data_IF_041538448776
#
_entry.id   IF_041538448776
#
_cell.length_a   1.000
_cell.length_b   1.000
_cell.length_c   1.000
_cell.angle_alpha   90.00
_cell.angle_beta   90.00
_cell.angle_gamma   90.00
#
_symmetry.space_group_name_H-M   'P 1'
#
loop_
_entity.id
_entity.type
_entity.pdbx_description
1 polymer ?
#
# COMPACT_ATOMS: atom_id res chain seq x y z
N UNK A 1 -14.64 -1.82 -12.13
CA UNK A 1 -15.17 -1.76 -10.52
C UNK A 1 -15.69 -3.16 -10.34
N UNK A 2 -16.18 -3.67 -10.92
CA UNK A 2 -17.01 -5.10 -10.30
C UNK A 2 -16.03 -6.06 -10.70
N UNK A 3 -15.25 -6.25 -11.03
CA UNK A 3 -14.32 -7.00 -11.30
C UNK A 3 -13.30 -7.11 -10.04
N UNK A 4 -12.96 -6.26 -9.57
CA UNK A 4 -12.04 -5.45 -8.45
C UNK A 4 -12.82 -5.31 -6.77
N UNK A 5 -14.25 -5.64 -6.85
CA UNK A 5 -15.07 -5.26 -5.36
C UNK A 5 -15.21 -6.58 -4.87
N UNK A 6 -14.64 -6.68 -3.67
CA UNK A 6 -14.75 -7.48 -2.29
C UNK A 6 -14.81 -7.12 -0.92
N UNK A 7 -15.23 -7.94 -0.06
CA UNK A 7 -15.51 -7.89 1.04
C UNK A 7 -14.82 -8.18 1.98
N UNK A 8 -14.79 -7.61 3.00
CA UNK A 8 -13.87 -8.50 4.43
C UNK A 8 -14.48 -9.67 4.86
N UNK A 9 -15.78 -10.21 4.92
CA UNK A 9 -16.18 -11.38 4.98
C UNK A 9 -16.08 -13.00 3.88
N UNK A 10 -15.47 -11.95 2.73
CA UNK A 10 -14.49 -12.72 1.75
C UNK A 10 -13.40 -13.84 2.54
N UNK A 11 -13.39 -13.27 3.44
CA UNK A 11 -11.46 -13.76 4.17
C UNK A 11 -11.77 -14.88 5.25
N UNK A 12 -11.63 -16.04 4.62
CA UNK A 12 -11.71 -17.13 5.66
C UNK A 12 -10.27 -17.15 6.91
N UNK A 13 -10.32 -16.99 8.02
CA UNK A 13 -9.27 -17.02 9.05
C UNK A 13 -9.40 -18.48 9.99
N UNK A 14 -10.25 -19.15 9.10
CA UNK A 14 -10.01 -20.35 10.90
C UNK A 14 -8.62 -20.97 10.69
N UNK A 15 -8.44 -21.11 9.62
CA UNK A 15 -6.84 -21.97 9.39
C UNK A 15 -5.47 -20.92 9.88
N UNK A 16 -5.66 -20.07 10.05
CA UNK A 16 -4.75 -19.05 10.17
C UNK A 16 -4.42 -19.14 11.63
N UNK A 17 -5.50 -19.34 12.26
CA UNK A 17 -5.35 -19.56 14.36
C UNK A 17 -4.57 -20.99 13.95
N UNK A 18 -4.38 -21.55 13.67
CA UNK A 18 -3.62 -22.61 14.09
C UNK A 18 -1.72 -22.48 13.06
N UNK A 19 -1.98 -21.63 11.83
CA UNK A 19 -0.50 -21.13 11.49
C UNK A 19 -0.01 -19.92 12.04
N UNK A 20 -0.88 -19.43 13.26
CA UNK A 20 -0.51 -18.40 13.71
C UNK A 20 0.49 -18.85 14.96
N UNK A 21 0.15 -20.18 15.85
CA UNK A 21 0.67 -20.84 16.76
C UNK A 21 1.94 -21.51 16.24
N UNK A 22 2.39 -22.05 15.06
CA UNK A 22 3.69 -22.40 14.83
C UNK A 22 4.47 -21.32 14.52
N UNK A 23 4.22 -20.07 13.80
CA UNK A 23 5.14 -19.09 13.89
C UNK A 23 5.92 -18.80 15.32
N UNK A 24 7.36 -18.36 15.01
CA UNK A 24 8.34 -17.87 16.45
C UNK A 24 7.91 -16.62 16.78
N UNK A 25 8.37 -15.84 18.43
CA UNK A 25 7.97 -14.47 18.52
C UNK A 25 8.63 -13.18 17.30
N UNK A 26 9.62 -13.98 16.75
CA UNK A 26 9.95 -12.33 15.87
C UNK A 26 9.75 -12.40 15.03
N UNK A 27 8.94 -13.54 14.28
CA UNK A 27 7.37 -13.57 12.77
C UNK A 27 6.43 -12.86 13.50
N UNK A 28 5.91 -13.22 14.49
CA UNK A 28 4.73 -13.00 15.49
C UNK A 28 4.61 -11.02 15.17
N UNK A 29 5.98 -11.05 16.37
CA UNK A 29 6.54 -9.18 16.35
C UNK A 29 6.34 -8.49 15.21
N UNK A 30 7.19 -8.90 14.29
CA UNK A 30 7.38 -8.37 12.74
C UNK A 30 5.95 -8.33 11.55
N UNK A 31 5.16 -9.18 12.11
CA UNK A 31 3.53 -9.36 11.49
C UNK A 31 2.53 -8.32 11.84
N UNK A 32 2.40 -8.94 13.17
CA UNK A 32 2.05 -7.37 13.90
C UNK A 32 2.08 -5.93 13.36
N UNK A 33 3.32 -5.75 13.48
CA UNK A 33 4.12 -4.03 12.96
C UNK A 33 3.26 -3.82 11.99
N UNK A 34 3.78 -5.11 10.86
CA UNK A 34 2.80 -4.91 9.30
C UNK A 34 1.50 -4.48 9.15
N UNK A 35 0.85 -5.24 10.29
CA UNK A 35 -0.82 -5.03 10.48
C UNK A 35 -0.86 -3.85 10.84
N UNK A 36 -0.26 -3.23 11.82
CA UNK A 36 -0.49 -1.91 12.09
C UNK A 36 -0.01 -1.23 11.66
N UNK A 37 1.22 -1.09 10.65
CA UNK A 37 1.59 -0.36 9.61
C UNK A 37 0.25 -0.36 8.53
N UNK A 38 -0.38 -0.88 7.87
CA UNK A 38 -1.62 -0.94 7.14
C UNK A 38 -2.79 -0.25 7.86
N UNK A 39 -3.14 -0.55 8.79
CA UNK A 39 -4.01 0.17 9.61
C UNK A 39 -4.06 1.36 10.19
N UNK A 40 -2.67 1.63 10.34
CA UNK A 40 -2.48 3.18 10.43
C UNK A 40 -2.79 3.93 9.03
N UNK A 41 -1.99 3.68 8.00
CA UNK A 41 -1.79 4.39 6.53
C UNK A 41 -3.17 4.38 6.19
N UNK A 42 -3.98 3.34 5.98
CA UNK A 42 -5.09 3.34 5.34
C UNK A 42 -5.67 3.95 5.94
N UNK A 43 -6.01 5.11 7.30
CA UNK A 43 -6.78 5.64 7.35
C UNK A 43 -6.24 7.54 6.76
N UNK A 44 -4.97 7.62 6.94
CA UNK A 44 -4.47 8.64 5.93
C UNK A 44 -4.71 8.61 4.41
N UNK A 45 -4.36 7.47 3.94
CA UNK A 45 -5.12 7.50 2.39
C UNK A 45 -6.02 8.08 2.83
N UNK A 46 -7.19 7.23 3.51
CA UNK A 46 -8.58 7.48 2.89
C UNK A 46 -9.08 8.54 3.12
N UNK A 47 -8.38 9.56 4.28
CA UNK A 47 -8.75 11.02 4.54
C UNK A 47 -8.25 11.91 3.34
N UNK A 48 -6.68 11.54 2.63
CA UNK A 48 -6.47 12.01 2.10
C UNK A 48 -7.34 12.58 0.83
N UNK A 49 -7.80 10.75 0.08
CA UNK A 49 -8.92 11.10 -0.39
C UNK A 49 -10.08 11.87 -0.69
N UNK A 50 -10.76 11.65 0.76
CA UNK A 50 -12.13 12.22 1.07
C UNK A 50 -12.01 13.87 0.53
N UNK A 51 -10.78 14.18 1.34
CA UNK A 51 -10.71 15.46 1.65
C UNK A 51 -10.15 16.87 0.79
N UNK A 52 -9.61 15.76 0.20
CA UNK A 52 -8.70 16.30 -1.64
C UNK A 52 -8.90 16.25 -2.59
N UNK A 53 -8.47 14.62 -3.33
CA UNK A 53 -8.75 14.35 -4.51
C UNK A 53 -10.12 14.39 -4.74
N UNK A 54 -11.31 13.64 -4.06
CA UNK A 54 -12.95 13.52 -4.55
C UNK A 54 -13.20 15.13 -5.19
N UNK A 55 -12.21 15.91 -3.99
CA UNK A 55 -12.73 17.24 -4.29
C UNK A 55 -12.17 18.00 -5.15
N UNK A 56 -10.96 17.65 -5.30
CA UNK A 56 -9.86 19.09 -6.48
C UNK A 56 -10.56 17.97 -7.85
N UNK A 57 -10.83 16.70 -7.91
CA UNK A 57 -10.97 16.79 -9.54
C UNK A 57 -12.13 16.21 -10.18
N UNK A 58 -12.07 17.24 -11.41
CA UNK A 58 -13.74 18.01 -11.87
C UNK A 58 -14.27 17.05 -12.44
N UNK A 59 -13.53 15.63 -13.11
CA UNK A 59 -13.95 14.80 -14.64
C UNK A 59 -14.57 14.00 -13.80
N UNK A 60 -15.54 13.49 -14.45
CA UNK A 60 -17.02 13.12 -13.84
C UNK A 60 -16.18 11.31 -13.49
N UNK A 61 -15.72 10.41 -14.04
CA UNK A 61 -14.91 9.30 -14.74
C UNK A 61 -13.81 9.10 -13.65
N UNK A 62 -12.99 9.99 -13.33
CA UNK A 62 -12.31 9.92 -12.30
C UNK A 62 -12.66 10.37 -10.98
N UNK A 63 -13.40 10.95 -10.81
CA UNK A 63 -14.95 11.12 -9.48
C UNK A 63 -15.31 9.77 -8.82
N UNK A 64 -15.86 9.69 -10.02
CA UNK A 64 -15.89 7.50 -9.97
C UNK A 64 -15.51 6.56 -9.67
N UNK A 65 -14.08 7.19 -10.31
CA UNK A 65 -12.82 5.96 -9.46
C UNK A 65 -12.49 6.38 -8.25
N UNK A 66 -12.46 7.51 -7.62
CA UNK A 66 -11.78 7.88 -6.07
C UNK A 66 -13.02 7.00 -5.05
N UNK A 67 -14.79 7.73 -5.90
CA UNK A 67 -15.75 7.26 -5.04
C UNK A 67 -15.16 5.19 -4.71
N UNK A 68 -15.14 4.49 -5.71
CA UNK A 68 -14.92 3.17 -5.68
C UNK A 68 -13.33 2.51 -4.81
N UNK A 69 -12.39 3.73 -4.89
CA UNK A 69 -10.90 3.35 -4.47
C UNK A 69 -11.76 3.87 -2.45
N UNK A 70 -12.24 5.28 -2.27
CA UNK A 70 -12.45 5.13 -1.17
C UNK A 70 -12.95 4.00 -0.14
N UNK A 71 -14.50 3.42 -1.03
CA UNK A 71 -15.09 1.97 -0.60
C UNK A 71 -14.06 1.24 -0.21
N UNK A 72 -13.11 0.95 -1.57
CA UNK A 72 -12.00 -0.44 -0.87
C UNK A 72 -11.27 -0.18 0.21
N UNK A 73 -11.02 1.41 0.58
CA UNK A 73 -9.54 1.67 1.40
C UNK A 73 -11.10 1.39 2.85
N UNK A 74 -11.73 1.56 3.19
CA UNK A 74 -12.52 1.33 3.91
C UNK A 74 -12.70 -0.06 4.26
N UNK A 75 -13.12 -1.26 2.77
CA UNK A 75 -12.84 -2.49 3.09
C UNK A 75 -11.71 -2.99 3.59
N UNK A 76 -10.45 -2.12 3.29
CA UNK A 76 -9.01 -2.97 3.48
C UNK A 76 -9.08 -2.31 5.26
N UNK A 77 -9.34 -1.39 5.81
CA UNK A 77 -9.41 -0.44 7.15
C UNK A 77 -10.01 -1.67 8.02
N UNK A 78 -11.08 -2.18 7.50
CA UNK A 78 -11.95 -3.48 8.33
C UNK A 78 -11.38 -4.96 8.16
N UNK A 79 -11.13 -5.45 6.97
CA UNK A 79 -10.01 -6.21 6.72
C UNK A 79 -8.95 -6.10 8.10
N UNK A 80 -8.00 -5.30 8.24
CA UNK A 80 -6.80 -4.85 8.71
C UNK A 80 -7.49 -4.85 10.31
N UNK A 81 -8.47 -4.45 10.72
CA UNK A 81 -8.89 -4.86 11.84
C UNK A 81 -9.62 -5.92 12.19
N UNK A 82 -10.09 -6.48 11.15
CA UNK A 82 -10.08 -7.99 11.54
C UNK A 82 -9.42 -8.98 11.75
N UNK A 83 -8.31 -8.82 11.42
CA UNK A 83 -6.93 -9.72 11.23
C UNK A 83 -6.36 -9.06 12.61
N UNK A 84 -6.13 -7.78 12.55
CA UNK A 84 -5.58 -7.80 14.30
C UNK A 84 -6.52 -8.44 15.45
N UNK A 85 -7.65 -8.29 15.50
CA UNK A 85 -8.55 -9.27 16.02
C UNK A 85 -8.17 -10.71 16.51
N UNK A 86 -8.20 -11.05 15.20
CA UNK A 86 -7.94 -12.23 14.95
C UNK A 86 -6.97 -13.42 15.44
N UNK A 87 -5.68 -11.97 15.28
CA UNK A 87 -4.28 -12.41 16.06
C UNK A 87 -3.65 -12.56 17.43
N UNK A 88 -3.82 -11.46 18.01
CA UNK A 88 -3.81 -10.57 19.06
C UNK A 88 -5.19 -10.66 20.11
N UNK A 89 -4.96 -11.33 21.49
CA UNK A 89 -5.26 -11.73 22.27
C UNK A 89 -5.43 -10.40 23.40
N UNK A 90 -4.04 -9.99 23.86
CA UNK A 90 -4.15 -9.28 24.81
C UNK A 90 -4.65 -7.57 24.13
N UNK A 91 -5.92 -7.17 25.23
CA UNK A 91 -6.32 -6.07 24.96
C UNK A 91 -5.52 -4.57 24.73
N UNK A 92 -4.63 -4.49 25.26
CA UNK A 92 -3.42 -3.66 26.10
C UNK A 92 -2.44 -3.56 24.41
N UNK A 93 -2.48 -4.49 24.36
CA UNK A 93 -1.37 -5.22 22.61
C UNK A 93 -1.86 -4.56 21.37
N UNK A 94 -3.35 -4.70 21.61
CA UNK A 94 -4.37 -4.40 20.20
C UNK A 94 -4.41 -3.00 20.46
N UNK A 95 -4.31 -2.17 21.24
CA UNK A 95 -4.76 -1.00 21.69
C UNK A 95 -3.16 -0.37 21.47
N UNK A 96 -2.23 -0.84 21.93
CA UNK A 96 -0.85 -0.02 21.08
C UNK A 96 -0.71 -0.42 19.38
N UNK A 97 -1.11 -1.42 19.19
CA UNK A 97 -0.94 -1.80 17.16
C UNK A 97 -2.22 -0.50 17.09
N UNK A 98 -3.20 -0.30 17.05
CA UNK A 98 -3.91 0.25 16.40
C UNK A 98 -3.54 1.82 16.64
N UNK A 99 -2.84 2.47 17.60
CA UNK A 99 -2.22 3.57 18.32
C UNK A 99 -0.81 3.67 17.47
N UNK A 100 -0.68 3.03 15.87
CA UNK A 100 0.87 2.75 16.16
C UNK A 100 1.16 4.00 14.90
N UNK A 101 0.92 5.32 14.78
CA UNK A 101 0.99 6.60 14.26
C UNK A 101 1.94 6.81 15.98
N UNK A 102 1.55 6.28 17.22
CA UNK A 102 1.76 7.08 18.28
C UNK A 102 2.77 6.53 19.04
N UNK A 103 2.74 5.28 18.71
CA UNK A 103 3.44 3.99 19.60
C UNK A 103 4.59 3.29 18.78
N UNK A 104 4.73 3.42 17.59
CA UNK A 104 5.91 2.51 16.70
C UNK A 104 6.31 3.47 15.91
N UNK A 105 7.96 3.77 16.33
CA UNK A 105 8.81 4.97 15.62
C UNK A 105 8.63 4.76 14.27
N UNK A 106 8.62 3.84 13.26
CA UNK A 106 9.05 3.61 11.94
C UNK A 106 8.02 3.58 11.27
N UNK A 107 6.03 3.57 11.76
CA UNK A 107 4.95 3.92 11.72
C UNK A 107 4.28 5.14 11.63
N UNK A 108 4.88 6.20 12.63
CA UNK A 108 5.36 7.77 12.72
C UNK A 108 5.85 8.03 11.73
N UNK A 109 7.00 8.02 11.79
CA UNK A 109 7.88 8.20 10.49
C UNK A 109 7.43 8.12 8.76
N UNK A 110 6.70 7.05 8.74
CA UNK A 110 6.11 7.04 7.76
C UNK A 110 4.26 7.87 7.27
N UNK A 111 4.21 7.82 8.15
CA UNK A 111 2.82 8.33 8.63
C UNK A 111 2.78 10.03 8.48
N UNK A 112 4.06 10.51 9.13
CA UNK A 112 3.96 12.17 9.52
C UNK A 112 4.53 12.19 8.03
N UNK A 113 5.36 11.56 7.19
CA UNK A 113 5.61 11.80 6.01
C UNK A 113 4.63 11.99 5.17
N UNK A 114 3.34 11.06 5.01
CA UNK A 114 2.15 11.01 4.40
C UNK A 114 1.61 12.15 5.04
N UNK A 115 1.34 12.61 6.23
CA UNK A 115 0.31 13.76 6.89
C UNK A 115 0.80 15.05 5.97
N UNK A 116 2.09 15.26 6.29
CA UNK A 116 2.55 16.66 5.07
C UNK A 116 2.04 16.74 3.97
N UNK A 117 1.97 16.06 3.01
CA UNK A 117 1.20 15.93 1.88
C UNK A 117 -0.48 16.08 2.03
N UNK A 118 -1.04 15.82 2.57
CA UNK A 118 -2.20 16.41 3.05
C UNK A 118 -2.79 17.55 3.05
N UNK A 119 -1.93 18.38 3.46
CA UNK A 119 -1.75 20.30 3.49
C UNK A 119 -2.33 20.63 1.45
N UNK A 120 -2.78 21.11 1.22
CA UNK A 120 -3.12 21.81 -0.05
C UNK A 120 -2.11 22.94 -0.82
N UNK A 121 -1.51 22.81 0.97
CA UNK A 121 -0.41 24.23 1.05
C UNK A 121 0.73 23.65 0.80
N UNK A 122 1.18 22.57 0.98
CA UNK A 122 2.46 21.71 1.13
C UNK A 122 2.80 21.65 -0.67
N UNK A 123 2.45 21.82 -1.66
CA UNK A 123 2.73 21.57 -3.25
C UNK A 123 1.33 21.81 -4.13
N UNK A 124 2.06 21.70 -5.51
CA UNK A 124 0.94 21.43 -6.43
C UNK A 124 0.26 20.28 -6.23
N UNK A 125 -1.48 19.97 -7.01
CA UNK A 125 -1.94 18.67 -7.29
C UNK A 125 -1.02 17.68 -7.54
N UNK A 126 -0.46 18.23 -8.18
CA UNK A 126 0.68 16.89 -9.08
C UNK A 126 1.43 16.43 -8.10
N UNK A 127 2.16 17.31 -7.42
CA UNK A 127 3.14 16.85 -6.34
C UNK A 127 1.98 16.06 -5.36
N UNK A 128 1.47 16.12 -4.64
CA UNK A 128 0.50 15.69 -3.73
C UNK A 128 0.24 14.14 -4.35
N UNK A 129 0.03 14.04 -5.48
CA UNK A 129 -0.70 13.10 -6.31
C UNK A 129 0.58 12.24 -6.50
N UNK A 130 1.60 12.29 -6.73
CA UNK A 130 3.10 11.82 -6.79
C UNK A 130 3.13 11.21 -5.63
N UNK A 131 3.11 11.74 -4.28
CA UNK A 131 3.32 11.67 -2.97
C UNK A 131 2.49 10.42 -2.64
N UNK A 132 0.92 10.87 -2.92
CA UNK A 132 -0.25 9.62 -2.93
C UNK A 132 0.12 8.21 -3.12
N UNK A 133 0.45 8.58 -4.45
CA UNK A 133 1.09 7.17 -5.45
C UNK A 133 2.80 6.41 -4.38
N UNK A 134 3.41 7.05 -4.07
CA UNK A 134 4.49 7.27 -3.41
C UNK A 134 4.00 6.34 -1.68
N UNK A 135 2.90 6.31 -1.39
CA UNK A 135 2.13 5.74 0.09
C UNK A 135 2.03 4.53 -0.40
N UNK A 136 1.23 4.31 -1.39
CA UNK A 136 0.55 3.57 -1.51
C UNK A 136 0.97 2.26 -2.52
N UNK A 137 2.51 2.54 -3.86
CA UNK A 137 2.92 1.75 -4.36
C UNK A 137 4.16 1.60 -3.46
N UNK A 138 5.12 2.84 -3.18
CA UNK A 138 6.49 2.11 -2.25
C UNK A 138 6.66 2.00 -1.12
N UNK A 139 5.64 2.66 0.08
CA UNK A 139 5.39 2.17 0.88
C UNK A 139 4.89 1.21 2.05
N UNK A 140 3.82 0.71 1.07
CA UNK A 140 3.07 -1.05 1.04
C UNK A 140 4.08 -1.73 0.38
N UNK A 141 5.12 -1.50 -0.64
CA UNK A 141 5.44 -2.60 -1.23
C UNK A 141 6.51 -3.81 -0.40
N UNK A 142 7.05 -3.35 0.57
CA UNK A 142 7.53 -3.94 1.23
C UNK A 142 6.96 -5.27 2.64
N UNK A 143 5.71 -4.53 3.05
CA UNK A 143 4.69 -5.17 3.73
C UNK A 143 3.93 -6.04 3.21
N UNK A 144 3.83 -6.01 2.17
CA UNK A 144 2.33 -7.17 0.79
C UNK A 144 4.07 -8.04 0.46
N UNK A 145 5.13 -8.05 0.71
CA UNK A 145 6.31 -8.70 0.26
C UNK A 145 6.63 -9.40 1.52
N UNK A 146 6.67 -8.93 2.73
CA UNK A 146 6.37 -9.83 3.70
C UNK A 146 5.28 -11.02 4.24
N UNK A 147 3.60 -10.37 3.95
CA UNK A 147 2.88 -11.75 3.76
C UNK A 147 2.86 -12.51 2.77
N UNK A 148 3.43 -11.80 1.75
CA UNK A 148 3.72 -13.16 0.06
C UNK A 148 4.55 -13.85 0.56
N UNK A 149 5.84 -13.92 1.44
CA UNK A 149 6.64 -14.64 1.77
C UNK A 149 6.39 -15.84 3.14
N UNK A 150 4.79 -15.10 3.51
CA UNK A 150 4.01 -16.46 4.25
C UNK A 150 3.30 -17.51 3.56
N UNK A 151 2.47 -16.65 2.25
CA UNK A 151 2.08 -17.56 1.17
C UNK A 151 3.06 -18.49 0.36
N UNK A 152 4.25 -18.30 0.27
CA UNK A 152 5.48 -19.08 -0.30
C UNK A 152 6.03 -20.16 0.58
N UNK A 153 5.64 -19.93 1.76
CA UNK A 153 5.54 -21.27 3.22
C UNK A 153 4.35 -21.79 3.14
N UNK A 154 3.33 -21.45 2.27
CA UNK A 154 2.09 -22.63 3.00
C UNK A 154 1.62 -21.99 3.86
N UNK A 155 1.88 -20.34 4.57
CA UNK A 155 0.97 -20.87 6.45
C UNK A 155 0.04 -19.12 5.28
N UNK A 156 -0.59 -19.62 6.99
CA UNK A 156 -2.05 -18.27 6.91
C UNK A 156 -2.63 -17.93 5.72
N UNK A 157 -3.02 -18.43 5.32
CA UNK A 157 -3.98 -18.52 3.97
C UNK A 157 -5.36 -17.28 3.86
N UNK A 158 -5.95 -16.92 5.06
CA UNK A 158 -6.57 -16.15 5.10
C UNK A 158 -6.24 -14.79 4.89
N UNK A 159 -4.90 -14.83 5.80
CA UNK A 159 -3.91 -13.35 5.53
C UNK A 159 -3.32 -13.21 4.26
N UNK A 160 -2.67 -14.34 3.62
CA UNK A 160 -2.29 -14.39 2.21
C UNK A 160 -3.37 -13.95 1.08
N UNK A 161 -4.51 -14.61 1.25
CA UNK A 161 -5.75 -14.35 0.40
C UNK A 161 -5.86 -13.26 0.16
N UNK A 162 -6.04 -12.05 1.88
CA UNK A 162 -6.84 -10.98 2.02
C UNK A 162 -5.14 -9.84 1.31
N UNK A 163 -3.85 -10.21 1.43
CA UNK A 163 -2.74 -9.76 0.72
C UNK A 163 -2.96 -9.50 -0.83
N UNK A 164 -3.10 -10.77 -1.48
CA UNK A 164 -3.46 -10.42 -2.41
C UNK A 164 -4.44 -9.80 -3.39
N UNK A 165 -5.79 -9.63 -2.60
CA UNK A 165 -6.91 -8.47 -2.90
C UNK A 165 -6.50 -7.48 -2.48
N UNK A 166 -6.19 -6.88 -1.67
CA UNK A 166 -5.32 -5.63 -0.93
C UNK A 166 -4.25 -5.35 -2.20
N UNK A 167 -3.00 -6.09 -1.96
CA UNK A 167 -2.15 -5.42 -3.06
C UNK A 167 -2.41 -5.06 -4.46
N UNK A 168 -3.48 -6.04 -5.03
CA UNK A 168 -4.24 -5.31 -6.30
C UNK A 168 -4.79 -4.46 -6.48
N UNK A 169 -5.49 -4.08 -5.41
CA UNK A 169 -6.16 -2.58 -5.40
C UNK A 169 -5.51 -1.65 -5.28
N UNK A 170 -4.18 -1.82 -4.22
CA UNK A 170 -3.34 -0.79 -4.88
C UNK A 170 -2.13 -0.33 -5.67
N UNK A 171 -2.29 -1.70 -6.13
CA UNK A 171 -1.89 -1.51 -7.92
C UNK A 171 -2.48 -0.79 -8.74
N UNK A 172 -4.18 -0.88 -8.62
CA UNK A 172 -4.98 -0.42 -9.36
C UNK A 172 -5.11 1.31 -9.15
N UNK A 173 -4.99 1.54 -7.95
CA UNK A 173 -4.59 2.74 -7.73
C UNK A 173 -3.43 3.68 -7.68
N UNK A 174 -2.39 3.20 -7.58
CA UNK A 174 -1.37 3.78 -8.56
C UNK A 174 -1.61 3.61 -9.93
N UNK A 175 -1.87 2.64 -10.65
CA UNK A 175 -2.05 3.07 -12.16
C UNK A 175 -2.55 4.10 -12.28
N UNK A 176 -3.76 4.38 -11.81
CA UNK A 176 -5.23 5.03 -11.78
C UNK A 176 -4.03 6.56 -11.86
N UNK A 177 -3.53 6.83 -10.72
CA UNK A 177 -2.93 8.11 -9.93
C UNK A 177 -1.90 8.45 -10.61
N UNK A 178 -1.01 7.25 -11.76
CA UNK A 178 -0.20 7.51 -12.93
C UNK A 178 -0.77 8.25 -13.89
N UNK A 179 -1.75 7.48 -14.72
CA UNK A 179 -3.18 7.90 -15.41
C UNK A 179 -3.01 9.18 -15.43
N UNK A 180 -4.07 9.86 -14.59
CA UNK A 180 -4.45 11.37 -13.79
C UNK A 180 -3.11 12.32 -13.85
N UNK A 181 -2.15 11.63 -13.82
CA UNK A 181 -0.79 12.35 -13.95
C UNK A 181 -0.11 13.08 -14.96
N UNK A 182 0.04 11.58 -15.81
CA UNK A 182 -0.31 12.00 -17.07
C UNK A 182 -1.38 12.89 -18.47
N UNK A 183 -2.35 13.10 -17.63
CA UNK A 183 -3.67 13.51 -18.34
C UNK A 183 -3.02 15.24 -17.93
N UNK A 184 -2.66 15.50 -16.52
CA UNK A 184 -2.44 16.74 -16.19
C UNK A 184 -0.89 17.41 -17.04
N UNK A 185 -0.07 16.48 -17.28
CA UNK A 185 1.20 16.98 -17.95
C UNK A 185 0.65 16.78 -19.38
N UNK A 186 0.00 16.56 -20.02
CA UNK A 186 -0.30 16.72 -21.27
C UNK A 186 -1.18 17.97 -21.67
N UNK A 187 -1.79 18.68 -20.86
CA UNK A 187 -2.37 19.84 -20.44
C UNK A 187 -1.42 20.88 -19.80
N UNK A 188 -0.21 21.07 -19.66
CA UNK A 188 0.73 21.60 -19.02
C UNK A 188 2.21 21.86 -19.75
N UNK A 189 2.96 23.02 -20.13
CA UNK A 189 4.05 22.67 -20.79
C UNK A 189 5.05 21.83 -20.10
N UNK A 190 6.13 21.23 -20.96
CA UNK A 190 7.46 20.93 -20.55
C UNK A 190 8.36 20.77 -19.56
N UNK A 191 7.63 21.78 -18.36
CA UNK A 191 8.42 21.84 -17.73
C UNK A 191 8.22 20.96 -16.24
N UNK A 192 7.33 19.94 -16.40
CA UNK A 192 6.72 19.38 -15.38
C UNK A 192 7.16 17.64 -15.49
N UNK A 193 7.91 17.50 -16.86
CA UNK A 193 8.93 16.33 -17.28
C UNK A 193 9.73 15.73 -15.95
N UNK A 194 10.25 16.10 -15.25
CA UNK A 194 11.16 15.80 -13.93
C UNK A 194 10.41 14.97 -13.01
N UNK A 195 8.88 15.43 -12.35
CA UNK A 195 8.51 14.52 -11.96
C UNK A 195 7.89 12.60 -12.84
N UNK A 196 7.90 12.95 -13.70
CA UNK A 196 7.25 11.69 -14.61
C UNK A 196 8.30 10.45 -14.16
N UNK A 197 9.29 10.36 -14.19
CA UNK A 197 10.31 9.15 -13.61
C UNK A 197 10.10 8.96 -12.44
N UNK A 198 9.62 9.25 -11.88
CA UNK A 198 8.98 8.46 -10.16
C UNK A 198 7.56 8.14 -10.61
N UNK A 199 7.21 8.34 -11.52
CA UNK A 199 5.43 7.69 -11.89
C UNK A 199 5.59 6.39 -12.38
N UNK A 200 6.61 6.71 -13.70
CA UNK A 200 6.76 5.82 -14.58
C UNK A 200 7.56 4.59 -13.61
N UNK A 201 8.10 4.67 -12.34
CA UNK A 201 8.59 3.56 -11.65
C UNK A 201 7.95 2.86 -10.94
N UNK A 202 7.06 3.81 -10.16
CA UNK A 202 6.11 3.20 -9.84
C UNK A 202 5.10 2.18 -10.06
N UNK A 203 4.84 2.51 -11.54
CA UNK A 203 3.70 2.15 -12.63
C UNK A 203 4.38 0.34 -13.17
N UNK A 204 6.14 0.44 -12.96
CA UNK A 204 6.50 -0.75 -12.91
C UNK A 204 6.23 -1.80 -11.54
N UNK A 205 6.05 -1.32 -10.58
CA UNK A 205 6.16 -1.46 -9.52
C UNK A 205 5.19 -3.29 -8.88
N UNK A 206 4.27 -2.72 -9.61
CA UNK A 206 3.20 -3.52 -9.94
C UNK A 206 2.46 -4.29 -11.01
N UNK A 207 3.50 -5.08 -11.22
CA UNK A 207 2.88 -6.01 -12.44
C UNK A 207 1.93 -6.82 -12.25
N UNK A 208 0.88 -7.44 -12.96
CA UNK A 208 -0.11 -8.23 -12.46
C UNK A 208 0.44 -9.89 -11.78
N UNK A 209 1.66 -10.00 -11.51
CA UNK A 209 1.99 -10.95 -11.28
C UNK A 209 2.83 -10.23 -10.26
N UNK A 210 2.62 -10.37 -8.14
CA UNK A 210 2.84 -9.94 -7.62
C UNK A 210 4.37 -10.39 -6.89
N UNK A 211 4.71 -11.52 -7.23
CA UNK A 211 5.67 -12.34 -7.40
C UNK A 211 6.80 -11.38 -8.08
N UNK A 212 6.42 -11.27 -9.07
CA UNK A 212 7.54 -10.68 -9.98
C UNK A 212 7.65 -9.04 -9.77
N UNK A 213 6.30 -8.34 -9.09
CA UNK A 213 6.60 -7.20 -8.48
C UNK A 213 7.77 -6.91 -7.32
N UNK A 214 7.86 -7.85 -6.68
CA UNK A 214 8.63 -8.44 -5.62
C UNK A 214 10.10 -8.33 -5.86
N UNK A 215 10.53 -8.57 -7.40
CA UNK A 215 11.66 -8.88 -8.17
C UNK A 215 12.03 -7.38 -8.66
N UNK A 216 11.17 -7.26 -9.51
CA UNK A 216 11.67 -5.27 -10.33
C UNK A 216 11.80 -4.46 -9.21
N UNK A 217 11.10 -4.65 -7.76
CA UNK A 217 11.26 -3.50 -6.61
C UNK A 217 12.47 -3.63 -6.17
N UNK A 218 12.99 -4.97 -5.52
CA UNK A 218 14.24 -5.50 -5.13
C UNK A 218 15.42 -5.23 -5.66
N UNK A 219 15.57 -5.38 -6.92
CA UNK A 219 16.48 -4.83 -7.62
C UNK A 219 16.81 -3.72 -8.63
N UNK A 220 15.67 -2.98 -8.39
CA UNK A 220 15.68 -1.33 -8.72
C UNK A 220 16.58 -0.47 -8.24
N UNK A 221 16.99 -0.71 -7.01
CA UNK A 221 17.72 -0.06 -6.26
C UNK A 221 19.02 0.39 -7.31
N UNK A 222 19.75 1.81 -6.43
CA UNK A 222 21.00 2.07 -7.70
C UNK A 222 22.17 1.32 -7.48
N UNK A 223 22.10 -0.03 -6.63
CA UNK A 223 23.45 -0.90 -7.35
C UNK A 223 23.18 -1.66 -8.03
N UNK A 224 23.50 -1.19 -9.37
CA UNK A 224 23.51 -1.69 -10.97
C UNK A 224 23.83 -3.02 -10.83
N UNK A 225 22.21 -3.87 -11.16
CA UNK A 225 21.98 -5.24 -11.41
C UNK A 225 21.31 -5.28 -12.60
N UNK A 226 21.84 -6.25 -13.33
CA UNK A 226 21.59 -6.54 -14.44
C UNK A 226 19.73 -7.02 -14.46
N UNK A 227 19.12 -7.29 -15.44
CA UNK A 227 17.47 -7.59 -15.84
C UNK A 227 17.39 -9.21 -14.67
N UNK A 228 18.26 -10.16 -14.38
CA UNK A 228 18.50 -11.48 -14.21
C UNK A 228 18.75 -10.79 -12.36
N UNK A 229 19.08 -10.00 -12.05
CA UNK A 229 19.11 -9.81 -10.60
C UNK A 229 20.26 -10.18 -10.04
N UNK A 230 21.52 -10.33 -11.00
CA UNK A 230 23.11 -10.14 -10.71
C UNK A 230 23.23 -8.94 -10.22
N UNK A 231 24.29 -8.85 -8.74
CA UNK A 231 25.16 -7.73 -8.65
C UNK A 231 26.16 -7.40 -9.82
N UNK A 232 26.43 -6.51 -10.23
CA UNK A 232 27.30 -6.20 -10.56
C UNK A 232 28.55 -5.41 -9.83
N UNK A 233 29.79 -6.27 -9.23
CA UNK A 233 30.91 -5.65 -9.03
C UNK A 233 31.34 -4.78 -9.58
N UNK A 234 31.42 -3.37 -9.91
CA UNK A 234 32.33 -2.65 -10.41
C UNK A 234 33.18 -2.98 -9.64
N UNK A 235 34.10 -3.37 -10.61
CA UNK A 235 35.61 -3.19 -10.27
C UNK A 235 36.58 -1.54 -11.05
#
# INVERSE_FOLDING_TARGET
HAAAFWTAEEIDLAEDAKDWKKLNDNEKHFLKHVLAFFAASDGIVNENLVTNFADEVQWPEARCFYGFQIMMENIHAETYSLLIDAYIEDPNEKAHLFNALETVPSVKKKGSWALKWLSRKKGTFAQRLVAFAAVEGIFFSGSFCAIFWLKKRGLMPGLTFSNELISRDEGLHCDFACLLHNQLIRGAGENDVVHLTAAHLLGRGFPHDPLQAFYEVRFSTPIGTDDAGHARLNG
#
